data_IF_531395945814
#
_entry.id   IF_531395945814
#
_cell.length_a   1.000
_cell.length_b   1.000
_cell.length_c   1.000
_cell.angle_alpha   90.00
_cell.angle_beta   90.00
_cell.angle_gamma   90.00
#
_symmetry.space_group_name_H-M   'P 1'
#
loop_
_entity.id
_entity.type
_entity.pdbx_description
1 polymer ?
#
# COMPACT_ATOMS: atom_id res chain seq x y z
N UNK A 1 15.95 0.06 0.34
CA UNK A 1 14.91 0.68 -0.13
C UNK A 1 14.67 2.14 -0.69
N UNK A 2 13.43 2.64 -1.09
CA UNK A 2 13.49 4.11 -0.99
C UNK A 2 13.63 4.90 -0.42
N UNK A 3 14.01 6.23 -0.09
CA UNK A 3 13.96 6.91 0.91
C UNK A 3 12.54 7.99 1.00
N UNK A 4 12.22 8.26 2.06
CA UNK A 4 10.95 9.08 2.17
C UNK A 4 11.28 10.30 1.39
N UNK A 5 11.88 10.99 0.62
CA UNK A 5 12.55 11.84 -0.48
C UNK A 5 12.21 11.69 -1.55
N UNK A 6 12.99 10.02 -1.74
CA UNK A 6 12.47 9.36 -3.28
C UNK A 6 10.89 9.22 -3.30
N UNK A 7 9.98 9.00 -1.85
CA UNK A 7 8.74 8.59 -2.24
C UNK A 7 7.51 10.30 -2.40
N UNK A 8 8.31 10.94 -1.72
CA UNK A 8 7.47 12.14 -1.91
C UNK A 8 7.64 12.56 -3.46
N UNK A 9 8.87 12.69 -4.02
CA UNK A 9 9.23 12.90 -5.49
C UNK A 9 8.33 12.01 -6.28
N UNK A 10 8.41 10.89 -5.92
CA UNK A 10 7.00 9.95 -6.92
C UNK A 10 6.11 10.04 -6.81
N UNK A 11 4.95 10.55 -5.57
CA UNK A 11 3.84 10.83 -5.27
C UNK A 11 3.92 12.33 -6.08
N UNK A 12 4.97 13.11 -6.31
CA UNK A 12 4.60 14.61 -7.20
C UNK A 12 4.25 13.93 -8.38
N UNK A 13 5.16 13.40 -9.02
CA UNK A 13 5.10 13.00 -10.52
C UNK A 13 3.97 11.85 -10.79
N UNK A 14 3.90 11.07 -10.41
CA UNK A 14 2.28 10.24 -10.38
C UNK A 14 1.24 11.42 -10.24
N UNK A 15 1.10 12.01 -9.70
CA UNK A 15 0.27 13.21 -9.44
C UNK A 15 0.11 14.27 -10.51
N UNK A 16 0.98 14.33 -10.88
CA UNK A 16 1.33 15.37 -12.31
C UNK A 16 1.05 14.67 -13.43
N UNK A 17 0.94 13.71 -13.59
CA UNK A 17 0.52 12.43 -14.18
C UNK A 17 -0.62 12.12 -14.72
N UNK A 18 -1.60 11.97 -13.52
CA UNK A 18 -2.68 11.52 -13.16
C UNK A 18 -3.83 12.80 -13.62
N UNK A 19 -3.94 13.92 -13.07
CA UNK A 19 -4.16 15.28 -13.71
C UNK A 19 -4.10 15.43 -15.17
N UNK A 20 -3.56 15.15 -15.82
CA UNK A 20 -3.57 14.87 -17.24
C UNK A 20 -4.57 13.54 -17.98
N UNK A 21 -4.90 13.00 -16.72
CA UNK A 21 -5.62 12.03 -17.23
C UNK A 21 -7.15 11.84 -16.87
N UNK A 22 -7.18 12.61 -15.61
CA UNK A 22 -8.65 12.19 -15.55
C UNK A 22 -9.08 13.81 -15.19
N UNK A 23 -10.19 13.99 -15.01
CA UNK A 23 -10.89 15.16 -14.51
C UNK A 23 -11.16 15.59 -13.16
N UNK A 24 -10.60 16.84 -12.62
CA UNK A 24 -10.38 17.37 -11.15
C UNK A 24 -11.98 18.37 -10.59
N UNK A 25 -12.57 18.97 -11.69
CA UNK A 25 -13.11 19.58 -11.15
C UNK A 25 -14.85 19.02 -11.66
N UNK A 26 -15.96 19.62 -10.59
CA UNK A 26 -17.18 19.22 -10.40
C UNK A 26 -17.71 18.58 -9.91
N UNK A 27 -18.80 17.95 -9.39
CA UNK A 27 -19.42 17.26 -8.20
C UNK A 27 -18.72 16.05 -8.05
N UNK A 28 -18.38 15.39 -9.53
CA UNK A 28 -17.14 13.77 -9.62
C UNK A 28 -16.21 14.22 -9.81
N UNK A 29 -15.50 15.10 -9.27
CA UNK A 29 -13.71 15.35 -9.78
C UNK A 29 -12.84 14.35 -9.29
N UNK A 30 -12.16 13.85 -10.03
CA UNK A 30 -11.13 12.87 -9.27
C UNK A 30 -10.37 13.63 -8.19
N UNK A 31 -10.16 12.81 -7.38
CA UNK A 31 -9.03 13.55 -6.16
C UNK A 31 -7.69 11.77 -6.11
N UNK A 32 -6.90 12.86 -5.17
CA UNK A 32 -5.59 11.93 -5.40
C UNK A 32 -5.52 12.09 -3.87
N UNK A 33 -5.44 10.46 -3.53
CA UNK A 33 -5.53 10.28 -1.77
C UNK A 33 -4.16 10.00 -1.70
N UNK A 34 -3.62 9.98 -0.54
CA UNK A 34 -1.97 9.42 -0.15
C UNK A 34 -2.40 8.32 1.38
N UNK A 35 -2.09 7.34 1.00
CA UNK A 35 -1.99 6.12 2.33
C UNK A 35 -1.54 6.39 2.97
N UNK A 36 -0.29 7.29 2.96
CA UNK A 36 0.48 7.53 4.23
C UNK A 36 -0.32 8.71 5.48
N UNK A 37 -1.34 9.02 4.73
CA UNK A 37 -1.91 9.94 6.18
C UNK A 37 -2.78 9.55 6.96
N UNK A 38 -3.17 8.40 6.91
CA UNK A 38 -3.55 6.88 7.58
C UNK A 38 -2.94 5.90 8.14
N UNK A 39 -1.88 5.45 7.20
CA UNK A 39 -0.79 4.67 7.95
C UNK A 39 0.50 5.08 8.61
N UNK A 40 0.98 6.15 8.37
CA UNK A 40 2.18 7.03 9.28
C UNK A 40 1.76 6.96 10.96
N UNK A 41 0.80 7.13 10.81
CA UNK A 41 -0.19 7.87 12.26
C UNK A 41 -0.39 6.56 12.72
N UNK A 42 -0.29 5.68 12.46
CA UNK A 42 -0.89 4.27 13.44
C UNK A 42 1.27 3.28 14.04
N UNK A 43 0.84 3.02 15.20
CA UNK A 43 2.09 2.06 15.56
C UNK A 43 1.99 0.79 14.74
N UNK A 44 2.99 -0.04 15.17
CA UNK A 44 3.05 -1.47 14.09
C UNK A 44 2.18 -2.63 14.81
N UNK A 45 2.02 -2.50 16.39
CA UNK A 45 1.62 -2.82 17.54
C UNK A 45 0.16 -2.74 16.93
N UNK A 46 -0.84 -1.57 16.59
CA UNK A 46 -2.05 -0.93 17.01
C UNK A 46 -2.49 -1.40 15.56
N UNK A 47 -1.88 -1.66 14.65
CA UNK A 47 -1.84 -2.48 13.17
C UNK A 47 -2.12 -4.01 13.54
N UNK A 48 -1.36 -4.45 14.10
CA UNK A 48 -1.01 -6.02 13.75
C UNK A 48 -2.82 -6.25 14.84
N UNK A 49 -3.18 -5.68 15.99
CA UNK A 49 -4.19 -5.95 16.83
C UNK A 49 -5.75 -5.56 16.09
N UNK A 50 -5.95 -4.25 15.23
CA UNK A 50 -6.86 -4.20 14.69
C UNK A 50 -6.78 -5.09 13.30
N UNK A 51 -5.72 -4.96 12.46
CA UNK A 51 -6.39 -5.23 10.80
C UNK A 51 -5.57 -7.09 11.36
N UNK A 52 -4.09 -6.82 12.05
CA UNK A 52 -3.36 -8.44 11.66
C UNK A 52 -4.31 -9.66 11.91
N UNK A 53 -5.68 -9.49 12.58
CA UNK A 53 -6.18 -10.45 13.61
C UNK A 53 -7.47 -11.11 12.36
N UNK A 54 -7.34 -10.25 11.15
CA UNK A 54 -8.55 -10.64 9.82
C UNK A 54 -7.77 -11.47 9.14
N UNK A 55 -6.83 -11.78 8.98
CA UNK A 55 -5.66 -12.08 8.18
C UNK A 55 -5.06 -13.37 8.21
N UNK A 56 -5.42 -14.54 8.09
CA UNK A 56 -4.99 -16.13 8.02
C UNK A 56 -3.14 -16.12 7.07
N UNK A 57 -1.98 -16.17 7.90
CA UNK A 57 -1.08 -16.55 7.25
C UNK A 57 -1.16 -17.71 6.48
N UNK A 58 -1.96 -18.89 6.25
CA UNK A 58 -1.88 -19.94 5.01
C UNK A 58 -2.84 -19.76 4.34
N UNK A 59 -3.54 -18.53 4.40
CA UNK A 59 -4.35 -18.14 3.51
C UNK A 59 -3.54 -17.09 2.35
N UNK A 60 -2.63 -16.02 3.53
CA UNK A 60 -2.03 -14.96 2.46
C UNK A 60 -1.12 -16.41 1.83
N UNK A 61 -0.04 -16.93 2.27
CA UNK A 61 0.90 -17.46 1.30
C UNK A 61 0.45 -18.42 -0.10
N UNK A 62 -0.96 -18.64 -0.01
CA UNK A 62 -1.92 -19.84 -1.13
C UNK A 62 -1.87 -18.71 -2.35
N UNK A 63 -2.03 -17.47 -2.01
CA UNK A 63 -1.87 -16.18 -2.96
C UNK A 63 -1.11 -15.86 -4.10
N UNK A 64 -1.57 -15.79 -5.58
CA UNK A 64 -0.47 -15.79 -6.57
C UNK A 64 0.43 -15.27 -6.35
N UNK A 65 -0.08 -13.95 -5.84
CA UNK A 65 1.28 -12.97 -5.72
C UNK A 65 2.30 -13.21 -4.62
N UNK A 66 2.19 -14.16 -3.85
CA UNK A 66 2.73 -14.69 -2.79
C UNK A 66 3.67 -16.28 -3.11
N UNK A 67 2.90 -16.94 -3.60
CA UNK A 67 3.12 -18.21 -4.07
C UNK A 67 4.24 -18.46 -4.93
N UNK A 68 4.31 -17.25 -5.61
CA UNK A 68 5.68 -16.61 -7.16
C UNK A 68 7.23 -16.55 -6.33
N UNK A 69 6.57 -15.41 -5.01
CA UNK A 69 8.13 -14.67 -4.23
C UNK A 69 8.46 -16.35 -3.23
N UNK A 70 7.29 -16.80 -2.72
CA UNK A 70 7.82 -17.83 -1.61
C UNK A 70 9.09 -18.61 -1.69
N UNK A 71 8.90 -18.73 -3.13
CA UNK A 71 9.98 -19.75 -3.93
C UNK A 71 11.32 -19.15 -3.99
N UNK A 72 11.76 -17.55 -3.75
CA UNK A 72 13.04 -17.34 -4.09
C UNK A 72 13.07 -16.68 -2.98
N UNK A 73 12.24 -16.74 -1.70
CA UNK A 73 12.28 -15.75 -0.49
C UNK A 73 11.32 -14.81 -0.30
N UNK A 74 10.54 -14.78 0.88
CA UNK A 74 9.42 -13.87 0.75
C UNK A 74 10.42 -13.20 2.41
N UNK A 75 10.40 -11.76 2.10
CA UNK A 75 10.54 -10.72 3.96
C UNK A 75 9.09 -10.89 4.52
N UNK A 76 9.43 -10.50 5.56
CA UNK A 76 8.43 -10.05 6.63
C UNK A 76 7.65 -8.63 6.29
N UNK A 77 8.31 -8.07 6.02
CA UNK A 77 7.85 -6.87 5.26
C UNK A 77 7.38 -6.45 4.17
N UNK A 78 7.54 -7.50 3.08
CA UNK A 78 6.83 -8.05 1.81
C UNK A 78 5.38 -8.68 2.22
N UNK A 79 5.05 -9.78 3.04
CA UNK A 79 4.33 -10.61 3.55
C UNK A 79 2.84 -9.29 4.20
N UNK A 80 3.39 -8.09 5.17
CA UNK A 80 2.18 -7.08 5.45
C UNK A 80 1.96 -6.77 4.08
N UNK A 81 2.27 -6.39 3.10
CA UNK A 81 1.47 -5.56 1.93
C UNK A 81 -0.11 -5.82 1.35
N UNK A 82 -0.26 -7.53 1.50
CA UNK A 82 -1.19 -7.87 1.52
C UNK A 82 -2.32 -7.53 2.27
N UNK A 83 -1.87 -7.60 3.31
CA UNK A 83 -2.85 -7.33 4.72
C UNK A 83 -3.39 -5.23 4.85
N UNK A 84 -2.73 -4.52 3.57
CA UNK A 84 -2.46 -3.32 3.40
C UNK A 84 -3.73 -3.02 2.28
N UNK A 85 -4.01 -4.05 1.58
CA UNK A 85 -4.77 -3.95 -0.29
C UNK A 85 -5.89 -4.72 -0.03
N UNK A 86 -6.24 -5.01 0.83
CA UNK A 86 -7.99 -6.02 1.36
C UNK A 86 -8.06 -5.38 2.59
#
# INVERSE_FOLDING_TARGET
MLTKEDLDKNVAALTAQLKKLLDFEGENGAEVVNNADWTNNRTYIDFLREVGVHYNVNMMTKAECYAARLKEGLTFLELRIYACTR
#
